data_IF_224486847712
#
_entry.id   IF_224486847712
#
_cell.length_a   1.000
_cell.length_b   1.000
_cell.length_c   1.000
_cell.angle_alpha   90.00
_cell.angle_beta   90.00
_cell.angle_gamma   90.00
#
_symmetry.space_group_name_H-M   'P 1'
#
loop_
_entity.id
_entity.type
_entity.pdbx_description
1 polymer ?
#
# COMPACT_ATOMS: atom_id res chain seq x y z
N UNK A 1 11.80 6.73 19.94
CA UNK A 1 11.33 6.64 19.02
C UNK A 1 10.17 5.51 18.99
N UNK A 2 9.37 5.44 18.38
CA UNK A 2 7.99 4.34 18.61
C UNK A 2 8.68 3.83 17.36
N UNK A 3 8.66 2.39 17.11
CA UNK A 3 8.67 1.45 15.91
C UNK A 3 7.65 1.46 15.10
N UNK A 4 8.42 2.10 13.63
CA UNK A 4 7.40 1.66 12.60
C UNK A 4 6.56 0.27 12.58
N UNK A 5 5.31 0.13 12.25
CA UNK A 5 4.80 -0.57 12.23
C UNK A 5 3.63 -0.68 10.88
N UNK A 6 3.37 -2.41 10.68
CA UNK A 6 2.33 -2.26 9.14
C UNK A 6 1.20 -3.43 9.78
N UNK A 7 0.43 -3.06 9.72
CA UNK A 7 -1.01 -3.98 9.87
C UNK A 7 -1.58 -3.87 8.82
N UNK A 8 -1.84 -5.42 7.49
CA UNK A 8 -2.64 -5.72 6.27
C UNK A 8 -3.80 -6.34 7.34
N UNK A 9 -4.83 -5.91 6.40
CA UNK A 9 -6.11 -6.83 7.20
C UNK A 9 -7.22 -7.39 6.12
N UNK A 10 -8.16 -8.02 6.36
CA UNK A 10 -9.40 -7.98 5.04
C UNK A 10 -10.49 -8.17 6.04
N UNK A 11 -11.55 -7.61 5.13
CA UNK A 11 -12.83 -7.75 6.04
C UNK A 11 -14.50 -8.14 4.73
N UNK A 12 -15.10 -8.21 5.27
CA UNK A 12 -16.47 -8.32 4.44
C UNK A 12 -17.15 -7.15 4.19
N UNK A 13 -17.79 -6.70 3.41
CA UNK A 13 -18.66 -5.56 3.72
C UNK A 13 -20.23 -5.78 3.85
N UNK A 14 -20.76 -5.28 4.66
CA UNK A 14 -22.33 -5.59 5.08
C UNK A 14 -23.25 -5.31 4.30
N UNK A 15 -23.07 -4.49 3.18
CA UNK A 15 -23.76 -3.80 2.12
C UNK A 15 -23.78 -4.18 1.13
N UNK A 16 -24.58 -4.31 0.17
CA UNK A 16 -24.48 -5.05 -1.18
C UNK A 16 -23.62 -4.85 -2.28
N UNK A 17 -23.01 -5.40 -3.30
CA UNK A 17 -22.60 -5.37 -4.31
C UNK A 17 -23.31 -4.74 -5.50
N UNK A 18 -24.08 -4.17 -5.67
CA UNK A 18 -24.73 -3.89 -7.02
C UNK A 18 -23.99 -3.24 -7.96
N UNK A 19 -23.45 -3.99 -9.29
CA UNK A 19 -22.64 -3.44 -10.14
C UNK A 19 -22.30 -1.75 -11.20
N UNK A 20 -23.35 -1.35 -10.47
CA UNK A 20 -23.79 0.17 -10.69
C UNK A 20 -22.82 1.27 -11.19
N UNK A 21 -22.08 1.32 -9.87
CA UNK A 21 -21.34 2.38 -9.85
C UNK A 21 -19.30 2.14 -9.78
N UNK A 22 -18.88 3.29 -10.56
CA UNK A 22 -17.47 3.28 -10.29
C UNK A 22 -17.05 3.26 -8.70
N UNK A 23 -17.16 3.88 -8.12
CA UNK A 23 -16.90 3.79 -6.46
C UNK A 23 -18.38 3.81 -5.66
N UNK A 24 -18.16 3.55 -4.74
CA UNK A 24 -19.70 3.35 -4.02
C UNK A 24 -19.77 4.15 -2.96
N UNK A 25 -20.61 4.67 -2.56
CA UNK A 25 -20.98 5.78 -1.44
C UNK A 25 -20.51 5.06 0.18
N UNK A 26 -20.78 3.84 0.21
CA UNK A 26 -19.91 3.57 1.78
C UNK A 26 -18.75 3.59 1.89
N UNK A 27 -17.92 3.15 0.87
CA UNK A 27 -16.18 3.28 0.40
C UNK A 27 -16.38 4.58 0.27
N UNK A 28 -16.66 5.37 -0.07
CA UNK A 28 -16.46 7.24 -0.90
C UNK A 28 -16.72 7.09 0.76
N UNK A 29 -17.45 7.34 1.24
CA UNK A 29 -17.73 7.83 3.38
C UNK A 29 -15.94 6.93 4.17
N UNK A 30 -15.78 6.14 4.03
CA UNK A 30 -14.90 5.14 4.66
C UNK A 30 -13.58 6.26 4.34
N UNK A 31 -13.35 6.26 3.20
CA UNK A 31 -12.32 6.77 2.60
C UNK A 31 -12.11 8.59 3.04
N UNK A 32 -13.39 9.04 2.79
CA UNK A 32 -13.05 10.01 3.46
C UNK A 32 -13.16 10.92 4.87
N UNK A 33 -14.01 9.76 6.06
CA UNK A 33 -13.28 9.71 7.04
C UNK A 33 -11.72 9.35 7.39
N UNK A 34 -11.41 8.22 6.60
CA UNK A 34 -10.10 7.85 6.53
C UNK A 34 -8.91 9.22 6.60
N UNK A 35 -8.84 9.90 5.57
CA UNK A 35 -8.39 11.01 4.99
C UNK A 35 -8.82 11.93 6.06
N UNK A 36 -9.80 12.00 6.89
CA UNK A 36 -9.65 12.67 7.64
C UNK A 36 -9.02 12.55 9.39
N UNK A 37 -9.10 11.77 9.64
CA UNK A 37 -8.65 11.00 11.28
C UNK A 37 -7.19 10.72 11.10
N UNK A 38 -6.99 10.06 9.86
CA UNK A 38 -5.64 9.70 9.87
C UNK A 38 -4.29 10.16 10.08
N UNK A 39 -4.76 11.56 9.45
CA UNK A 39 -3.33 12.69 9.89
C UNK A 39 -2.87 12.94 11.10
N UNK A 40 -4.08 12.86 11.87
CA UNK A 40 -3.96 13.08 13.65
C UNK A 40 -3.28 12.30 14.21
N UNK A 41 -3.21 11.02 13.29
CA UNK A 41 -2.79 9.89 14.26
C UNK A 41 -1.53 9.44 13.30
N UNK A 42 -1.16 10.43 12.49
CA UNK A 42 0.04 10.19 11.99
C UNK A 42 0.25 8.71 11.13
N UNK A 43 -1.00 8.12 11.25
CA UNK A 43 -1.34 7.20 10.27
C UNK A 43 -1.47 7.18 8.18
N UNK A 44 -0.73 6.09 7.87
CA UNK A 44 -0.98 6.10 6.06
C UNK A 44 -1.39 4.84 5.93
N UNK A 45 -1.35 4.54 4.62
CA UNK A 45 -1.96 3.32 4.25
C UNK A 45 -2.80 3.56 2.91
N UNK A 46 -3.73 2.35 2.64
CA UNK A 46 -4.32 2.09 1.38
C UNK A 46 -5.95 1.24 0.99
N UNK A 47 -6.75 1.74 0.83
CA UNK A 47 -7.77 0.60 1.21
C UNK A 47 -8.05 -0.03 -0.24
N UNK A 48 -8.64 -1.38 -0.82
CA UNK A 48 -9.02 -2.04 -1.53
C UNK A 48 -10.30 -2.33 -1.05
N UNK A 49 -11.53 -2.43 -2.44
CA UNK A 49 -12.27 -2.94 -2.36
C UNK A 49 -12.85 -3.74 -3.14
N UNK A 50 -13.13 -4.62 -3.36
CA UNK A 50 -14.01 -5.61 -4.57
C UNK A 50 -14.37 -6.86 -4.47
N UNK A 51 -15.86 -6.84 -5.01
CA UNK A 51 -16.59 -8.19 -4.50
C UNK A 51 -17.05 -8.32 -3.24
N UNK A 52 -17.44 -7.04 -2.47
CA UNK A 52 -17.60 -7.72 -1.27
C UNK A 52 -16.70 -7.66 -0.18
N UNK A 53 -15.05 -7.30 -0.32
CA UNK A 53 -14.54 -7.74 0.17
C UNK A 53 -13.68 -6.49 0.08
N UNK A 54 -12.72 -5.78 1.57
CA UNK A 54 -11.95 -5.06 1.82
C UNK A 54 -10.57 -5.83 1.71
N UNK A 55 -9.88 -4.91 1.82
CA UNK A 55 -8.28 -5.15 1.87
C UNK A 55 -7.64 -3.90 2.48
N UNK A 56 -6.65 -3.65 3.29
CA UNK A 56 -6.51 -2.72 3.75
C UNK A 56 -5.10 -2.52 4.99
N UNK A 57 -4.22 -2.20 4.37
CA UNK A 57 -2.93 -1.87 4.90
C UNK A 57 -2.95 -0.39 5.68
N UNK A 58 -2.15 -0.51 6.87
CA UNK A 58 -1.86 0.70 8.13
C UNK A 58 -0.29 0.63 8.19
N UNK A 59 -0.46 1.51 8.32
CA UNK A 59 1.31 2.17 8.73
C UNK A 59 1.49 3.10 9.35
N UNK A 60 2.03 3.36 10.46
CA UNK A 60 2.36 4.12 11.68
C UNK A 60 3.09 3.47 12.75
N UNK A 61 2.93 4.19 14.45
CA UNK A 61 3.35 3.78 15.10
C UNK A 61 2.52 2.58 15.68
N UNK A 62 2.68 1.61 16.25
CA UNK A 62 2.38 0.57 16.67
C UNK A 62 1.31 0.35 17.51
N UNK A 63 1.12 1.72 18.58
CA UNK A 63 0.11 2.26 19.06
C UNK A 63 -0.91 2.62 18.81
N UNK A 64 -0.47 3.47 17.38
CA UNK A 64 -1.55 4.26 16.30
C UNK A 64 -2.56 3.25 15.81
N UNK A 65 -1.60 2.42 14.96
CA UNK A 65 -2.15 1.44 13.98
C UNK A 65 -3.17 0.41 14.81
N UNK A 66 -2.56 0.00 15.82
CA UNK A 66 -3.37 -1.35 16.91
C UNK A 66 -4.74 -0.26 17.47
N UNK A 67 -4.92 1.08 17.91
CA UNK A 67 -5.86 1.59 18.30
C UNK A 67 -7.07 2.23 17.15
N UNK A 68 -6.10 2.55 16.09
CA UNK A 68 -6.85 2.56 15.02
C UNK A 68 -7.71 1.15 14.30
N UNK A 69 -6.71 -0.13 14.33
CA UNK A 69 -7.83 -0.83 14.01
C UNK A 69 -8.50 -1.46 14.73
N UNK A 70 -8.43 -1.39 16.33
CA UNK A 70 -9.40 -1.60 17.42
C UNK A 70 -10.97 -0.55 17.43
N UNK A 71 -10.43 0.46 16.14
CA UNK A 71 -11.87 1.57 16.38
C UNK A 71 -12.47 0.99 14.96
N UNK A 72 -11.68 0.46 13.97
CA UNK A 72 -12.56 -0.27 13.00
C UNK A 72 -13.08 -1.34 12.93
N UNK A 73 -12.44 -2.65 14.08
CA UNK A 73 -13.19 -3.45 13.99
C UNK A 73 -14.82 -3.62 14.36
N UNK A 74 -15.38 -2.43 15.23
CA UNK A 74 -16.86 -1.62 15.10
C UNK A 74 -17.55 -1.24 14.56
N UNK A 75 -16.85 -0.98 13.18
CA UNK A 75 -17.62 -0.20 11.68
C UNK A 75 -18.65 -1.11 11.29
N UNK A 76 -19.92 -0.72 11.37
CA UNK A 76 -21.15 -1.20 11.09
C UNK A 76 -20.91 -2.00 9.58
N UNK A 77 -20.31 -1.48 8.96
CA UNK A 77 -19.74 -1.09 7.38
C UNK A 77 -19.10 -2.55 6.99
N UNK A 78 -19.02 -3.15 7.80
CA UNK A 78 -17.66 -4.60 7.71
C UNK A 78 -17.91 -5.47 9.23
N UNK A 79 -17.42 -6.91 8.65
CA UNK A 79 -17.67 -7.86 9.45
C UNK A 79 -16.53 -8.92 8.80
N UNK A 80 -16.36 -9.98 10.25
CA UNK A 80 -15.33 -11.16 9.76
C UNK A 80 -14.15 -10.79 9.50
N UNK A 81 -13.69 -9.84 10.21
CA UNK A 81 -12.11 -9.26 10.06
C UNK A 81 -11.28 -10.10 10.10
N UNK A 82 -9.97 -10.14 9.43
CA UNK A 82 -8.66 -11.39 9.51
C UNK A 82 -7.51 -10.45 9.13
N UNK A 83 -6.54 -10.58 10.05
CA UNK A 83 -5.32 -9.94 9.68
C UNK A 83 -4.59 -10.76 9.23
N UNK A 84 -3.89 -10.72 7.82
CA UNK A 84 -2.85 -11.15 7.09
C UNK A 84 -1.29 -11.11 7.54
N UNK A 85 -0.98 -9.59 8.01
CA UNK A 85 0.40 -9.11 8.52
C UNK A 85 0.59 -8.60 8.97
N UNK A 86 1.67 -8.08 10.44
CA UNK A 86 1.20 -7.74 11.40
C UNK A 86 2.98 -7.52 11.63
N UNK A 87 3.59 -6.48 11.18
CA UNK A 87 5.07 -6.00 11.60
C UNK A 87 5.79 -5.21 11.77
N UNK A 88 7.08 -4.93 12.61
CA UNK A 88 7.84 -3.89 12.42
C UNK A 88 8.36 -3.57 11.14
N UNK A 89 8.10 -2.41 10.73
CA UNK A 89 9.24 -2.04 9.18
C UNK A 89 9.72 -1.38 9.26
N UNK A 90 11.29 -0.45 8.15
CA UNK A 90 12.12 0.21 8.72
C UNK A 90 11.72 1.48 8.00
N UNK A 91 10.63 1.35 6.70
CA UNK A 91 10.06 2.60 6.39
C UNK A 91 9.19 2.27 5.51
N UNK A 92 8.43 3.41 5.50
CA UNK A 92 6.98 3.38 4.71
C UNK A 92 6.49 3.19 3.40
N UNK A 93 6.03 2.29 3.10
CA UNK A 93 5.77 2.18 1.78
C UNK A 93 4.60 2.95 1.01
N UNK A 94 4.14 3.82 1.76
CA UNK A 94 3.60 4.79 1.22
C UNK A 94 3.42 6.34 1.63
N UNK A 95 4.42 6.93 0.03
CA UNK A 95 4.87 8.61 0.18
C UNK A 95 3.95 9.31 1.17
N UNK A 96 3.23 9.48 2.30
CA UNK A 96 2.02 10.34 2.70
C UNK A 96 1.14 10.67 2.62
N UNK A 97 0.74 9.53 1.94
CA UNK A 97 -0.76 8.99 1.86
C UNK A 97 -1.70 8.77 2.41
N UNK A 98 -2.15 9.74 2.96
CA UNK A 98 -3.13 9.29 4.52
C UNK A 98 -3.84 8.28 4.53
N UNK A 99 -4.86 7.80 3.29
CA UNK A 99 -5.08 6.83 2.65
C UNK A 99 -5.47 6.72 1.16
N UNK A 100 -5.09 6.10 0.34
CA UNK A 100 -4.71 5.37 -0.87
C UNK A 100 -5.67 4.87 -1.47
N UNK A 101 -6.70 5.38 -2.60
CA UNK A 101 -7.47 4.27 -3.55
C UNK A 101 -7.34 4.42 -4.77
N UNK A 102 -6.96 3.56 -5.62
CA UNK A 102 -7.39 3.63 -7.17
C UNK A 102 -5.77 2.87 -7.67
N UNK A 103 -5.63 1.56 -6.95
CA UNK A 103 -4.90 0.80 -7.32
C UNK A 103 -5.85 0.42 -8.82
N UNK A 104 -4.99 0.08 -9.70
CA UNK A 104 -6.11 -0.02 -11.16
C UNK A 104 -6.41 -1.95 -10.94
N UNK A 105 -7.50 -1.65 -11.29
CA UNK A 105 -8.27 -2.90 -11.35
C UNK A 105 -7.50 -4.16 -11.83
N UNK A 106 -6.84 -3.79 -13.18
CA UNK A 106 -6.17 -4.58 -14.20
C UNK A 106 -4.76 -5.42 -13.05
N UNK A 107 -4.12 -4.17 -12.47
CA UNK A 107 -2.86 -5.04 -12.23
C UNK A 107 -3.47 -6.19 -11.01
N UNK A 108 -4.28 -5.66 -10.30
CA UNK A 108 -5.38 -6.29 -9.31
C UNK A 108 -5.28 -7.96 -9.90
N UNK A 109 -6.38 -7.58 -11.05
CA UNK A 109 -6.85 -8.70 -11.89
C UNK A 109 -5.65 -9.77 -12.63
N UNK A 110 -4.19 -9.00 -12.92
CA UNK A 110 -3.21 -9.84 -13.12
C UNK A 110 -2.65 -10.76 -11.85
N UNK A 111 -2.81 -10.08 -10.38
CA UNK A 111 -1.80 -11.16 -9.82
C UNK A 111 -2.98 -12.13 -9.20
N UNK A 112 -4.54 -11.65 -9.55
CA UNK A 112 -5.34 -13.16 -9.00
C UNK A 112 -5.02 -13.92 -10.32
N UNK A 113 -4.78 -13.69 -11.63
CA UNK A 113 -5.01 -14.49 -12.74
C UNK A 113 -3.72 -15.34 -12.36
N UNK A 114 -2.45 -14.99 -12.26
CA UNK A 114 -1.37 -15.86 -12.06
C UNK A 114 -1.60 -16.85 -10.69
N UNK A 115 -2.44 -16.49 -10.13
CA UNK A 115 -2.83 -17.32 -8.58
C UNK A 115 -3.87 -18.25 -8.85
N UNK A 116 -4.72 -18.20 -10.47
CA UNK A 116 -5.97 -19.31 -10.70
C UNK A 116 -7.36 -18.72 -10.26
N UNK A 117 -6.92 -17.44 -9.37
CA UNK A 117 -8.37 -17.02 -8.81
C UNK A 117 -9.53 -16.20 -10.13
N UNK A 118 -10.74 -16.04 -9.70
CA UNK A 118 -11.10 -15.96 -10.61
C UNK A 118 -12.23 -14.85 -10.76
N UNK A 119 -12.05 -14.56 -9.02
CA UNK A 119 -12.50 -13.49 -8.31
C UNK A 119 -11.61 -13.02 -7.10
N UNK A 120 -11.75 -11.60 -6.42
CA UNK A 120 -11.00 -11.27 -5.60
C UNK A 120 -11.58 -11.58 -4.27
N UNK A 121 -10.86 -12.45 -3.44
CA UNK A 121 -11.30 -13.34 -2.14
C UNK A 121 -10.07 -13.27 -1.27
N UNK A 122 -9.81 -12.29 -0.80
CA UNK A 122 -8.11 -12.22 -0.14
C UNK A 122 -8.22 -12.93 0.91
N UNK A 123 -9.60 -13.42 1.45
CA UNK A 123 -8.90 -14.44 2.48
C UNK A 123 -8.59 -16.14 1.97
N UNK A 124 -8.51 -15.63 0.89
CA UNK A 124 -7.92 -17.55 0.19
C UNK A 124 -6.14 -16.80 0.03
N UNK A 125 -5.80 -15.71 -0.17
CA UNK A 125 -4.00 -15.40 -0.18
C UNK A 125 -3.25 -16.25 0.52
N UNK A 126 -2.03 -16.53 0.11
CA UNK A 126 -1.07 -17.23 1.27
C UNK A 126 -0.88 -16.07 1.19
N UNK A 127 0.70 -16.12 1.93
CA UNK A 127 1.72 -15.17 2.25
C UNK A 127 2.46 -14.15 0.95
N UNK A 128 2.89 -15.49 -0.02
CA UNK A 128 3.30 -14.58 -0.86
C UNK A 128 2.41 -13.42 -1.93
N UNK A 129 1.02 -13.86 -1.90
CA UNK A 129 -0.27 -13.32 -2.63
C UNK A 129 -0.26 -12.12 -1.94
N UNK A 130 -0.32 -12.34 -0.39
CA UNK A 130 -0.32 -10.96 0.32
C UNK A 130 0.68 -9.87 0.21
N UNK A 131 1.65 -10.34 0.36
CA UNK A 131 3.08 -9.57 0.32
C UNK A 131 3.01 -9.01 -1.19
N UNK A 132 2.24 -9.56 -2.32
CA UNK A 132 2.21 -8.67 -3.90
C UNK A 132 1.14 -7.74 -3.61
N UNK A 133 -0.01 -8.03 -3.33
CA UNK A 133 -0.94 -7.57 -3.00
C UNK A 133 -0.53 -6.04 -2.43
N UNK A 134 -0.02 -5.90 -0.94
CA UNK A 134 0.54 -5.02 0.05
C UNK A 134 1.38 -4.09 -0.97
N UNK A 135 2.23 -4.77 -1.82
CA UNK A 135 3.57 -3.78 -2.82
C UNK A 135 2.91 -3.57 -4.44
N UNK A 136 1.80 -3.62 -4.65
CA UNK A 136 0.76 -3.63 -5.27
C UNK A 136 0.43 -2.12 -5.06
N UNK A 137 -0.36 -2.00 -3.66
CA UNK A 137 -1.31 -0.99 -2.93
C UNK A 137 0.01 0.01 -3.19
N UNK A 138 1.44 -0.27 -2.29
CA UNK A 138 2.40 0.83 -2.21
C UNK A 138 3.15 1.56 -3.38
N UNK A 139 2.54 1.17 -4.94
CA UNK A 139 3.11 1.35 -6.58
C UNK A 139 4.17 0.42 -5.77
N UNK A 140 5.07 -0.23 -5.26
CA UNK A 140 6.40 -0.35 -6.20
C UNK A 140 5.70 -1.13 -7.17
N UNK A 141 7.06 -0.90 -8.15
CA UNK A 141 7.70 -1.92 -9.08
C UNK A 141 7.24 -2.93 -8.38
N UNK A 142 6.99 -4.48 -9.63
CA UNK A 142 7.33 -6.07 -9.23
C UNK A 142 8.67 -5.93 -9.19
N UNK A 143 9.72 -5.13 -9.27
CA UNK A 143 10.92 -6.07 -9.65
C UNK A 143 11.86 -5.68 -8.24
N UNK A 144 12.32 -7.27 -8.54
CA UNK A 144 13.30 -8.11 -7.65
C UNK A 144 13.34 -8.28 -6.62
N UNK A 145 12.85 -9.60 -5.77
CA UNK A 145 13.82 -10.59 -4.97
C UNK A 145 15.13 -10.49 -4.62
N UNK A 146 15.50 -9.78 -3.94
CA UNK A 146 17.26 -9.89 -3.60
C UNK A 146 17.33 -11.21 -2.86
N UNK A 147 17.81 -12.10 -4.04
CA UNK A 147 18.21 -13.31 -3.48
C UNK A 147 19.74 -12.96 -3.15
N UNK A 148 19.63 -13.10 -1.44
CA UNK A 148 21.50 -12.77 -1.03
C UNK A 148 22.02 -14.46 -1.83
N UNK A 149 22.81 -14.12 -2.24
CA UNK A 149 24.13 -15.68 -2.30
C UNK A 149 25.62 -14.91 -2.46
N UNK A 150 26.30 -15.28 -1.10
CA UNK A 150 27.31 -14.62 -1.32
C UNK A 150 28.21 -15.81 -1.92
N UNK A 151 29.29 -15.49 -2.77
CA UNK A 151 30.58 -16.55 -2.91
C UNK A 151 31.47 -15.87 -3.37
N UNK A 152 32.73 -15.23 -3.30
CA UNK A 152 33.96 -15.64 -4.06
C UNK A 152 34.32 -14.83 -4.94
N UNK A 153 35.90 -14.28 -5.21
CA UNK A 153 36.48 -13.74 -5.78
C UNK A 153 37.34 -15.12 -6.47
N UNK A 154 36.89 -14.82 -8.01
CA UNK A 154 38.08 -15.18 -8.61
C UNK A 154 38.17 -14.66 -10.07
N UNK A 155 39.06 -13.84 -11.00
CA UNK A 155 39.49 -14.88 -12.38
C UNK A 155 38.87 -13.90 -13.80
N UNK A 156 39.72 -12.96 -13.72
CA UNK A 156 39.98 -12.46 -15.44
C UNK A 156 39.15 -12.99 -16.86
N UNK A 157 38.63 -11.37 -17.49
CA UNK A 157 39.32 -11.37 -18.51
C UNK A 157 38.46 -11.60 -19.64
N UNK A 158 37.67 -10.13 -20.39
CA UNK A 158 37.31 -9.99 -21.83
C UNK A 158 36.49 -10.64 -22.49
N UNK A 159 35.59 -9.45 -23.01
CA UNK A 159 35.32 -8.57 -23.76
C UNK A 159 33.76 -8.36 -23.88
N UNK A 160 33.91 -6.70 -24.17
CA UNK A 160 32.39 -5.94 -25.10
C UNK A 160 31.06 -6.25 -24.74
N UNK A 161 30.06 -5.73 -23.93
CA UNK A 161 29.27 -4.65 -24.73
C UNK A 161 29.08 -3.75 -23.55
N UNK A 162 28.78 -2.57 -23.94
CA UNK A 162 28.61 -0.91 -23.44
C UNK A 162 27.66 -1.31 -22.30
N UNK A 163 27.78 -0.36 -21.66
CA UNK A 163 26.80 0.33 -20.57
C UNK A 163 25.86 0.24 -20.35
N UNK A 164 25.80 -0.62 -18.89
CA UNK A 164 24.38 -0.42 -18.10
C UNK A 164 24.36 0.55 -17.42
N UNK A 165 23.76 1.79 -17.59
CA UNK A 165 23.51 2.72 -17.05
C UNK A 165 22.63 2.93 -15.22
N UNK A 166 23.98 2.97 -14.61
CA UNK A 166 23.95 3.48 -13.52
C UNK A 166 23.02 4.68 -13.23
N UNK A 167 21.95 4.76 -13.34
CA UNK A 167 21.40 6.16 -13.31
C UNK A 167 21.37 6.32 -11.64
N UNK A 168 21.90 6.97 -11.28
CA UNK A 168 21.02 7.16 -9.93
C UNK A 168 20.57 8.65 -10.14
N UNK A 169 19.09 8.66 -9.55
CA UNK A 169 18.76 10.13 -9.20
C UNK A 169 18.00 10.08 -7.22
N UNK A 170 18.90 10.44 -6.91
CA UNK A 170 18.93 11.22 -5.94
C UNK A 170 18.23 12.59 -5.86
N UNK A 171 17.16 12.81 -5.25
CA UNK A 171 16.80 14.69 -4.88
C UNK A 171 16.11 15.06 -5.99
N UNK A 172 14.72 15.75 -4.98
CA UNK A 172 14.49 17.19 -5.37
C UNK A 172 13.79 17.10 -3.88
N UNK A 173 14.50 18.37 -2.71
CA UNK A 173 14.04 18.67 -1.86
C UNK A 173 14.47 20.23 -1.89
N UNK A 174 13.71 21.30 -2.27
CA UNK A 174 14.01 22.90 -1.96
C UNK A 174 12.30 23.61 -1.98
N UNK A 175 11.86 23.99 -1.27
CA UNK A 175 11.91 25.17 0.07
C UNK A 175 11.93 26.17 -0.69
N UNK A 176 11.11 27.10 -0.64
CA UNK A 176 10.61 28.31 -0.53
C UNK A 176 11.02 29.56 -1.01
N UNK A 177 10.06 30.34 -1.08
CA UNK A 177 9.69 31.56 -1.88
C UNK A 177 9.92 32.20 -2.75
N UNK A 178 8.71 32.44 -3.67
CA UNK A 178 8.67 33.33 -4.47
C UNK A 178 7.20 34.15 -4.71
N UNK A 179 6.55 34.22 -3.22
CA UNK A 179 5.41 34.95 -3.30
C UNK A 179 5.92 36.57 -2.29
N UNK A 180 5.93 37.31 -2.97
CA UNK A 180 5.90 38.73 -2.44
C UNK A 180 6.33 39.95 -3.11
N UNK A 181 7.01 39.93 -5.08
CA UNK A 181 8.22 41.20 -5.12
C UNK A 181 7.67 41.56 -6.96
N UNK A 182 6.89 40.65 -7.41
CA UNK A 182 6.10 41.35 -8.73
C UNK A 182 4.64 42.10 -8.39
N UNK A 183 4.34 42.63 -7.64
CA UNK A 183 3.02 43.12 -7.36
C UNK A 183 3.21 44.56 -7.54
N UNK A 184 3.95 45.24 -7.42
CA UNK A 184 4.14 46.58 -7.46
C UNK A 184 4.93 46.92 -8.28
N UNK A 185 5.81 47.34 -9.58
CA UNK A 185 6.06 48.69 -10.26
C UNK A 185 6.07 48.49 -11.25
#
# INVERSE_FOLDING_TARGET
MSELYQLAYVSQATFNDDQQSSVRPEVSRILLQSRKNNPDLDVVGALYYKNGYFFQVLEGSRENVEGLYAKILKDPRHKNSKILVSKAINRSGFNDWSMKYGVSDDEVNNLLNENSMVFFNPYKFNEEMTNSMIRLLQNVPLLEEFTGTSNDLNGNNQNSSLNILAIVISSVALVVSVIAIFMTL
#
